data_IF_712047730893
#
_entry.id   IF_712047730893
#
_cell.length_a   1.000
_cell.length_b   1.000
_cell.length_c   1.000
_cell.angle_alpha   90.00
_cell.angle_beta   90.00
_cell.angle_gamma   90.00
#
_symmetry.space_group_name_H-M   'P 1'
#
loop_
_entity.id
_entity.type
_entity.pdbx_description
1 polymer ?
#
# COMPACT_ATOMS: atom_id res chain seq x y z
N UNK A 1 -11.58 -10.11 -8.92
CA UNK A 1 -10.43 -9.64 -7.66
C UNK A 1 -11.64 -9.58 -6.52
N UNK A 2 -11.56 -10.89 -5.38
CA UNK A 2 -12.59 -10.84 -4.80
C UNK A 2 -12.31 -10.16 -3.82
N UNK A 3 -12.98 -8.86 -2.77
CA UNK A 3 -12.35 -8.39 -2.06
C UNK A 3 -12.64 -9.18 -0.62
N UNK A 4 -11.61 -10.56 0.06
CA UNK A 4 -11.86 -10.88 1.20
C UNK A 4 -12.52 -9.91 2.30
N UNK A 5 -13.62 -9.57 2.42
CA UNK A 5 -14.17 -8.68 3.91
C UNK A 5 -13.79 -9.79 4.95
N UNK A 6 -12.92 -10.61 5.43
CA UNK A 6 -13.14 -11.24 6.81
C UNK A 6 -13.32 -10.67 7.87
N UNK A 7 -14.51 -11.02 8.81
CA UNK A 7 -15.02 -10.76 9.55
C UNK A 7 -14.35 -10.70 11.02
N UNK A 8 -13.74 -10.15 11.49
CA UNK A 8 -13.25 -9.56 12.34
C UNK A 8 -13.36 -8.02 13.67
N UNK A 9 -14.81 -7.90 13.08
CA UNK A 9 -15.66 -6.74 14.36
C UNK A 9 -16.94 -6.87 14.73
N UNK A 10 -17.10 -7.71 16.03
CA UNK A 10 -18.29 -7.97 16.68
C UNK A 10 -19.37 -6.53 16.75
N UNK A 11 -18.50 -5.50 17.07
CA UNK A 11 -19.26 -4.05 16.74
C UNK A 11 -19.36 -3.03 15.58
N UNK A 12 -19.73 -3.58 14.15
CA UNK A 12 -19.65 -3.37 13.11
C UNK A 12 -21.08 -3.64 12.48
N UNK A 13 -21.78 -3.99 13.62
CA UNK A 13 -22.97 -5.26 12.67
C UNK A 13 -24.30 -4.72 12.67
N UNK A 14 -24.50 -3.15 12.63
CA UNK A 14 -25.92 -3.06 12.28
C UNK A 14 -25.98 -2.17 10.72
N UNK A 15 -25.40 -0.83 10.64
CA UNK A 15 -25.18 0.04 9.50
C UNK A 15 -25.07 -1.19 8.35
N UNK A 16 -23.78 -1.57 8.23
CA UNK A 16 -23.22 -2.10 6.84
C UNK A 16 -24.44 -3.60 6.45
N UNK A 17 -24.60 -4.52 7.65
CA UNK A 17 -25.80 -5.19 7.29
C UNK A 17 -27.06 -4.81 6.93
N UNK A 18 -27.50 -3.94 7.68
CA UNK A 18 -28.57 -3.17 6.70
C UNK A 18 -28.53 -2.65 5.18
N UNK A 19 -27.47 -2.61 4.61
CA UNK A 19 -27.27 -1.49 3.65
C UNK A 19 -26.68 -2.40 2.39
N UNK A 20 -26.76 -4.05 2.90
CA UNK A 20 -26.66 -5.17 1.75
C UNK A 20 -25.35 -4.42 1.03
N UNK A 21 -24.09 -4.69 1.20
CA UNK A 21 -22.95 -3.71 0.61
C UNK A 21 -22.67 -4.60 -0.18
N UNK A 22 -22.88 -6.25 -0.19
CA UNK A 22 -22.64 -7.07 -1.81
C UNK A 22 -23.16 -6.31 -2.73
N UNK A 23 -24.25 -6.04 -2.40
CA UNK A 23 -25.02 -5.33 -3.68
C UNK A 23 -24.84 -4.16 -4.23
N UNK A 24 -24.23 -3.40 -3.68
CA UNK A 24 -23.33 -2.10 -3.72
C UNK A 24 -22.00 -2.50 -4.62
N UNK A 25 -21.46 -3.95 -4.41
CA UNK A 25 -19.89 -3.65 -5.07
C UNK A 25 -19.71 -3.59 -6.31
N UNK A 26 -19.93 -2.45 -6.64
CA UNK A 26 -19.38 -2.05 -8.59
C UNK A 26 -18.31 -2.12 -9.37
N UNK A 27 -17.95 -2.69 -10.06
CA UNK A 27 -16.71 -2.08 -10.88
C UNK A 27 -16.70 -0.37 -11.21
N UNK A 28 -15.39 -0.20 -10.74
CA UNK A 28 -15.01 1.95 -11.01
C UNK A 28 -14.36 1.53 -12.21
N UNK A 29 -14.97 2.05 -13.34
CA UNK A 29 -14.55 2.30 -14.72
C UNK A 29 -14.11 4.00 -14.45
N UNK A 30 -13.15 4.08 -13.96
CA UNK A 30 -12.47 5.29 -14.19
C UNK A 30 -10.73 5.27 -14.32
N UNK A 31 -10.05 6.02 -14.68
CA UNK A 31 -8.65 7.02 -14.51
C UNK A 31 -8.52 7.22 -12.99
N UNK A 32 -7.27 5.83 -12.34
CA UNK A 32 -7.03 5.91 -11.08
C UNK A 32 -5.31 6.71 -10.91
N UNK A 33 -5.06 7.78 -10.53
CA UNK A 33 -3.72 8.00 -9.91
C UNK A 33 -3.53 7.90 -8.64
N UNK A 34 -2.23 7.17 -8.40
CA UNK A 34 -1.05 6.88 -7.46
C UNK A 34 0.13 7.54 -7.39
N UNK A 35 0.13 7.75 -6.44
CA UNK A 35 2.00 8.10 -6.31
C UNK A 35 2.89 6.65 -5.94
N UNK A 36 3.48 6.67 -6.25
CA UNK A 36 4.44 5.22 -6.15
C UNK A 36 6.13 6.12 -5.78
N UNK A 37 7.04 5.66 -5.05
CA UNK A 37 8.12 5.71 -4.70
C UNK A 37 9.36 5.52 -6.46
N UNK A 38 10.08 6.14 -6.20
CA UNK A 38 10.80 5.92 -8.04
C UNK A 38 11.56 4.53 -7.47
N UNK A 39 11.44 3.59 -7.96
CA UNK A 39 12.62 2.65 -8.38
C UNK A 39 13.86 3.03 -8.48
N UNK A 40 14.81 3.64 -8.94
CA UNK A 40 15.35 4.46 -9.86
C UNK A 40 16.61 4.48 -8.65
N UNK A 41 16.27 5.32 -7.85
CA UNK A 41 17.11 5.53 -6.19
C UNK A 41 17.32 3.95 -5.57
N UNK A 42 17.88 2.83 -5.91
CA UNK A 42 18.05 1.88 -5.40
C UNK A 42 18.68 1.58 -4.06
N UNK A 43 18.57 2.04 -2.96
CA UNK A 43 19.42 2.27 -1.87
C UNK A 43 20.54 1.29 -1.85
N UNK A 44 20.32 0.04 -2.24
CA UNK A 44 21.43 -1.26 -2.60
C UNK A 44 22.02 -0.98 -4.11
N UNK A 45 22.29 -0.32 -4.13
CA UNK A 45 22.93 0.02 -5.33
C UNK A 45 24.55 0.18 -4.82
N UNK A 46 24.61 1.08 -3.56
CA UNK A 46 26.15 1.02 -3.20
C UNK A 46 26.83 -0.36 -2.67
N UNK A 47 25.77 -1.61 -2.63
CA UNK A 47 26.04 -2.82 -1.91
C UNK A 47 26.69 -3.63 -3.31
N UNK A 48 26.45 -3.20 -4.92
CA UNK A 48 26.97 -4.16 -5.50
C UNK A 48 28.03 -2.98 -6.52
N UNK A 49 28.84 -3.29 -7.16
CA UNK A 49 29.80 -2.79 -7.80
C UNK A 49 29.31 -2.94 -9.80
N UNK A 50 28.54 -3.60 -9.79
CA UNK A 50 27.83 -3.77 -11.17
C UNK A 50 26.47 -3.89 -11.28
N UNK A 51 26.17 -4.19 -12.52
CA UNK A 51 24.33 -4.24 -12.79
C UNK A 51 24.15 -5.41 -12.51
N UNK A 52 25.06 -6.60 -12.82
CA UNK A 52 24.61 -8.15 -12.88
C UNK A 52 24.48 -8.61 -11.03
N UNK A 53 25.87 -8.09 -10.30
CA UNK A 53 25.59 -7.97 -9.02
C UNK A 53 23.76 -7.10 -8.32
N UNK A 54 23.48 -6.17 -8.78
CA UNK A 54 22.26 -6.02 -8.31
C UNK A 54 21.57 -6.33 -8.92
N UNK A 55 21.11 -7.35 -9.26
CA UNK A 55 20.38 -8.00 -10.46
C UNK A 55 20.45 -9.98 -9.86
N UNK A 56 21.49 -10.45 -9.20
CA UNK A 56 21.28 -11.51 -8.20
C UNK A 56 20.74 -10.87 -6.92
N UNK A 57 21.59 -9.62 -6.11
CA UNK A 57 20.88 -9.06 -4.59
C UNK A 57 19.06 -9.05 -4.98
N UNK A 58 18.42 -8.14 -5.89
CA UNK A 58 17.81 -8.34 -6.04
C UNK A 58 16.79 -9.44 -6.12
N UNK A 59 17.52 -10.74 -6.98
CA UNK A 59 16.63 -12.21 -6.88
C UNK A 59 16.65 -12.43 -5.51
N UNK A 60 18.28 -12.37 -4.74
CA UNK A 60 18.42 -12.86 -3.74
C UNK A 60 16.73 -12.25 -2.51
N UNK A 61 16.69 -11.05 -2.43
CA UNK A 61 16.09 -10.68 -2.09
C UNK A 61 14.48 -10.64 -1.98
N UNK A 62 14.29 -10.85 -3.36
CA UNK A 62 12.80 -11.66 -3.42
C UNK A 62 12.40 -12.82 -3.37
N UNK A 63 13.30 -13.06 -3.34
CA UNK A 63 13.11 -15.11 -3.12
C UNK A 63 13.18 -15.38 -1.24
N UNK A 64 14.50 -14.75 -0.89
CA UNK A 64 14.67 -14.88 0.93
C UNK A 64 13.90 -13.64 1.63
N UNK A 65 13.43 -12.70 1.39
CA UNK A 65 13.21 -11.75 2.53
C UNK A 65 11.48 -11.53 1.91
N UNK A 66 10.61 -11.04 1.17
CA UNK A 66 9.65 -10.85 0.40
C UNK A 66 8.39 -11.91 0.95
N UNK A 67 7.37 -11.75 0.94
CA UNK A 67 6.49 -12.37 1.58
C UNK A 67 5.69 -13.18 -0.09
N UNK A 68 5.51 -14.26 0.21
CA UNK A 68 4.33 -14.63 -1.66
C UNK A 68 3.43 -13.90 -1.83
N UNK A 69 2.94 -12.97 -3.46
CA UNK A 69 2.18 -12.65 -3.61
C UNK A 69 0.87 -13.50 -3.14
N UNK A 70 -0.27 -12.69 -2.94
CA UNK A 70 -1.76 -13.19 -2.60
C UNK A 70 -2.38 -14.05 -4.13
N UNK A 71 -3.34 -15.22 -3.30
CA UNK A 71 -3.42 -15.77 -4.52
C UNK A 71 -4.61 -14.54 -5.36
N UNK A 72 -4.17 -14.59 -6.45
CA UNK A 72 -5.02 -14.45 -7.58
C UNK A 72 -4.59 -12.84 -8.11
N UNK A 73 -3.28 -12.55 -7.35
CA UNK A 73 -2.51 -10.83 -8.05
C UNK A 73 -1.37 -11.45 -8.44
N UNK A 74 -0.72 -12.54 -8.63
CA UNK A 74 0.44 -12.84 -10.11
C UNK A 74 0.21 -12.27 -11.01
N UNK A 75 -1.21 -11.82 -11.96
CA UNK A 75 -1.17 -10.91 -13.22
C UNK A 75 -1.59 -10.16 -13.04
N UNK A 76 -1.05 -9.40 -11.62
CA UNK A 76 -0.80 -7.32 -11.67
C UNK A 76 0.50 -7.18 -11.93
N UNK A 77 0.21 -5.98 -12.36
CA UNK A 77 1.84 -5.73 -12.74
C UNK A 77 2.39 -5.15 -10.99
N UNK A 78 3.48 -5.04 -10.50
CA UNK A 78 3.75 -4.78 -8.95
C UNK A 78 3.20 -3.91 -8.40
N UNK A 79 3.55 -2.92 -8.43
CA UNK A 79 2.81 -1.21 -8.11
C UNK A 79 1.46 -1.67 -7.83
N UNK A 80 0.63 -2.89 -8.13
CA UNK A 80 -0.92 -3.03 -8.36
C UNK A 80 -0.85 -3.99 -7.17
N UNK A 81 0.31 -4.75 -7.08
CA UNK A 81 -0.08 -6.16 -6.30
C UNK A 81 0.98 -6.02 -5.27
N UNK A 82 1.64 -4.81 -4.66
CA UNK A 82 2.12 -5.01 -3.64
C UNK A 82 1.50 -4.48 -2.22
N UNK A 83 0.37 -3.79 -2.40
CA UNK A 83 -0.58 -3.19 -1.39
C UNK A 83 -1.17 -4.27 -0.54
N UNK A 84 -1.09 -5.63 -1.32
CA UNK A 84 -1.87 -6.63 -0.27
C UNK A 84 -0.77 -7.67 -0.23
N UNK A 85 0.36 -7.67 -0.64
CA UNK A 85 1.80 -8.61 -0.02
C UNK A 85 2.19 -8.44 0.86
N UNK A 86 2.43 -7.06 1.40
CA UNK A 86 2.44 -7.11 3.38
C UNK A 86 2.17 -6.84 4.33
N UNK A 87 2.39 -7.69 5.45
CA UNK A 87 1.15 -7.71 6.11
C UNK A 87 1.00 -6.31 6.97
N UNK A 88 0.15 -6.07 7.57
CA UNK A 88 -0.83 -5.35 7.92
C UNK A 88 -0.01 -3.77 8.65
N UNK A 89 0.09 -2.23 8.13
CA UNK A 89 1.07 -1.75 8.78
C UNK A 89 0.52 -1.32 10.08
N UNK A 90 1.99 -1.38 11.40
CA UNK A 90 1.98 -1.66 12.58
C UNK A 90 1.23 -0.19 13.08
N UNK A 91 0.92 0.58 12.64
CA UNK A 91 0.14 1.79 13.11
C UNK A 91 -1.34 2.10 12.77
N UNK A 92 -1.46 1.43 11.67
CA UNK A 92 -2.80 0.95 10.86
C UNK A 92 -2.81 2.32 9.47
N UNK A 93 -3.63 2.68 9.33
CA UNK A 93 -3.73 3.74 8.41
C UNK A 93 -5.00 4.59 8.64
N UNK A 94 -5.47 5.77 7.84
CA UNK A 94 -6.57 6.40 8.25
C UNK A 94 -7.66 5.76 7.99
N UNK A 95 -7.82 4.38 7.02
CA UNK A 95 -8.93 3.73 6.82
C UNK A 95 -8.57 2.20 7.27
N UNK A 96 -7.77 2.02 7.26
CA UNK A 96 -7.69 0.68 7.77
C UNK A 96 -7.21 0.50 9.10
N UNK A 97 -7.64 -0.34 10.30
CA UNK A 97 -6.72 -1.08 11.74
C UNK A 97 -5.48 -1.62 11.71
N UNK A 98 -4.77 -1.82 12.38
CA UNK A 98 -3.50 -2.91 12.96
C UNK A 98 -3.94 -4.11 12.10
N UNK A 99 -5.21 -4.56 12.22
CA UNK A 99 -5.64 -6.24 12.17
C UNK A 99 -5.97 -6.11 10.35
N UNK A 100 -6.07 -5.38 9.37
CA UNK A 100 -6.82 -5.38 8.13
C UNK A 100 -5.60 -5.44 7.80
N UNK A 101 -6.08 -6.36 6.26
CA UNK A 101 -4.96 -5.95 5.35
C UNK A 101 -4.85 -4.97 4.67
N UNK A 102 -3.60 -4.63 3.95
CA UNK A 102 -3.34 -3.47 3.64
C UNK A 102 -4.53 -2.76 2.28
N UNK A 103 -4.49 -1.51 2.30
CA UNK A 103 -5.49 -1.03 1.22
C UNK A 103 -5.05 -0.61 0.39
N UNK A 104 -5.76 -0.85 -0.98
CA UNK A 104 -5.09 0.33 -1.76
C UNK A 104 -5.79 2.09 -2.38
N UNK A 105 -4.71 2.35 -2.37
CA UNK A 105 -4.72 3.97 -1.97
C UNK A 105 -4.49 4.66 -3.46
N UNK A 106 -5.61 5.46 -3.72
CA UNK A 106 -5.22 6.04 -5.57
C UNK A 106 -6.20 6.97 -5.44
N UNK A 107 -6.46 8.19 -6.26
CA UNK A 107 -7.75 9.43 -6.19
C UNK A 107 -8.10 9.54 -7.36
N UNK A 108 -9.06 9.74 -8.22
CA UNK A 108 -9.16 10.12 -9.48
C UNK A 108 -8.91 11.67 -9.58
N UNK A 109 -8.18 12.04 -8.91
CA UNK A 109 -7.61 13.68 -9.48
C UNK A 109 -6.29 13.62 -8.68
N UNK A 110 -5.54 14.31 -9.94
CA UNK A 110 -3.87 14.22 -9.60
C UNK A 110 -3.45 15.29 -8.04
N UNK A 111 -4.36 16.02 -8.28
CA UNK A 111 -4.59 17.00 -7.16
C UNK A 111 -3.87 15.82 -6.05
N UNK A 112 -5.42 15.67 -5.83
CA UNK A 112 -6.22 14.85 -4.25
C UNK A 112 -4.33 14.06 -4.34
N UNK A 113 -3.49 13.08 -5.01
CA UNK A 113 -3.24 12.46 -5.13
C UNK A 113 -1.90 12.97 -3.65
N UNK A 114 -1.46 13.86 -4.99
CA UNK A 114 -0.32 14.65 -4.54
C UNK A 114 -0.24 15.47 -3.34
N UNK A 115 -1.53 16.41 -2.72
CA UNK A 115 -2.02 16.54 -1.85
C UNK A 115 -1.87 15.86 -0.51
N UNK A 116 -2.68 14.21 -0.61
CA UNK A 116 -2.39 13.52 0.13
C UNK A 116 -1.09 12.74 0.47
N UNK A 117 0.04 12.78 -0.26
CA UNK A 117 1.36 12.37 -0.76
C UNK A 117 2.11 13.58 0.65
N UNK A 118 1.80 14.58 0.34
CA UNK A 118 2.62 15.85 0.66
C UNK A 118 2.13 15.89 1.75
N UNK A 119 0.66 15.86 2.71
CA UNK A 119 0.30 15.42 3.75
C UNK A 119 1.44 14.34 5.08
N UNK A 120 1.51 13.34 4.44
CA UNK A 120 1.67 12.09 4.80
C UNK A 120 3.51 12.29 5.40
N UNK A 121 4.01 12.58 3.93
CA UNK A 121 5.19 13.47 3.92
C UNK A 121 5.89 14.26 5.00
N UNK A 122 4.82 15.38 5.43
CA UNK A 122 4.94 16.41 6.29
C UNK A 122 4.32 16.29 8.08
N UNK A 123 3.77 15.21 7.99
CA UNK A 123 2.43 15.41 9.05
C UNK A 123 3.34 14.28 10.22
N UNK A 124 4.81 14.06 9.96
CA UNK A 124 5.44 13.89 11.55
C UNK A 124 6.34 15.12 11.78
N UNK A 125 6.37 16.42 10.92
CA UNK A 125 7.07 17.69 11.24
C UNK A 125 5.93 18.20 12.82
N UNK A 126 4.84 17.93 12.25
CA UNK A 126 3.66 18.42 13.40
C UNK A 126 3.83 17.68 14.81
N UNK A 127 4.03 16.02 14.30
CA UNK A 127 4.00 15.32 15.67
C UNK A 127 6.32 15.20 16.36
N UNK A 128 6.54 15.94 15.65
CA UNK A 128 8.03 16.51 16.72
C UNK A 128 7.98 17.05 17.93
N UNK A 129 8.58 16.68 18.73
CA UNK A 129 8.92 17.49 19.66
C UNK A 129 9.53 18.66 20.08
N UNK A 130 11.08 18.58 18.98
CA UNK A 130 11.36 19.41 18.77
C UNK A 130 12.05 19.51 16.59
N UNK A 131 12.05 20.56 16.07
CA UNK A 131 12.36 20.49 14.38
C UNK A 131 13.55 20.19 14.19
N UNK A 132 13.58 19.74 13.20
CA UNK A 132 15.06 19.77 12.60
C UNK A 132 15.72 21.34 12.10
N UNK A 133 16.24 21.67 12.56
CA UNK A 133 17.05 22.99 11.93
C UNK A 133 17.31 23.09 10.92
N UNK A 134 16.74 24.22 10.37
CA UNK A 134 16.89 24.36 8.98
C UNK A 134 18.68 24.32 8.38
#
# INVERSE_FOLDING_TARGET
MQIYLDATRQDMNSLWTAVDVAAHIRPIGRTLYRVVESQAQVATSKLCDNLNEADILESLLETASKPALPRGTAHLHYPLATPWRYPPLLNGSRFGSVLEPSLFYGSLQIRTCRCECAYYRLRFYCDMAEQPRR
#
